data_IF_971037638987
#
_entry.id   IF_971037638987
#
_cell.length_a   1.000
_cell.length_b   1.000
_cell.length_c   1.000
_cell.angle_alpha   90.00
_cell.angle_beta   90.00
_cell.angle_gamma   90.00
#
_symmetry.space_group_name_H-M   'P 1'
#
loop_
_entity.id
_entity.type
_entity.pdbx_description
1 polymer ?
#
# COMPACT_ATOMS: atom_id res chain seq x y z
N UNK A 1 13.53 -0.91 4.18
CA UNK A 1 12.17 -1.38 5.39
C UNK A 1 12.48 -0.69 6.33
N UNK A 2 11.00 -0.66 7.47
CA UNK A 2 11.03 0.46 8.21
C UNK A 2 12.11 0.97 9.15
N UNK A 3 13.25 -0.56 9.39
CA UNK A 3 13.77 0.35 10.48
C UNK A 3 15.44 0.89 9.65
N UNK A 4 15.19 0.70 8.68
CA UNK A 4 16.42 1.04 7.61
C UNK A 4 15.90 2.99 7.71
N UNK A 5 14.41 2.97 7.26
CA UNK A 5 14.29 4.70 7.25
C UNK A 5 14.16 5.22 9.04
N UNK A 6 14.04 4.14 10.28
CA UNK A 6 14.36 4.82 11.33
C UNK A 6 15.71 4.97 11.88
N UNK A 7 16.44 4.54 11.14
CA UNK A 7 17.89 4.21 11.31
C UNK A 7 19.26 4.90 10.68
N UNK A 8 18.60 4.94 9.38
CA UNK A 8 19.59 5.77 8.46
C UNK A 8 20.68 5.68 8.31
N UNK A 9 21.51 6.33 8.20
CA UNK A 9 23.21 6.12 8.50
C UNK A 9 23.49 5.25 9.43
N UNK A 10 22.79 5.50 10.72
CA UNK A 10 23.54 4.51 11.86
C UNK A 10 23.68 3.36 12.12
N UNK A 11 23.34 2.61 10.98
CA UNK A 11 23.10 1.28 10.53
C UNK A 11 24.78 0.86 9.76
N UNK A 12 25.07 2.27 8.96
CA UNK A 12 26.52 2.00 8.64
C UNK A 12 27.82 2.42 9.43
N UNK A 13 27.31 2.95 10.63
CA UNK A 13 27.90 3.16 11.00
C UNK A 13 28.15 2.14 12.52
N UNK A 14 27.49 1.38 13.06
CA UNK A 14 27.83 0.19 13.95
C UNK A 14 27.99 -0.98 13.20
N UNK A 15 29.46 -0.90 13.27
CA UNK A 15 30.01 -2.94 13.26
C UNK A 15 29.79 -3.20 11.88
N UNK A 16 29.40 -2.95 10.50
CA UNK A 16 30.10 -3.08 9.28
C UNK A 16 29.28 -4.66 9.08
N UNK A 17 28.16 -4.97 9.42
CA UNK A 17 27.48 -5.92 8.29
C UNK A 17 26.44 -5.45 7.61
N UNK A 18 26.30 -4.08 7.41
CA UNK A 18 25.70 -3.55 6.20
C UNK A 18 26.12 -2.63 5.20
N UNK A 19 26.35 -2.98 3.90
CA UNK A 19 26.61 -2.37 2.72
C UNK A 19 25.96 -1.40 2.35
N UNK A 20 24.50 -1.98 2.31
CA UNK A 20 23.30 -0.39 1.94
C UNK A 20 22.21 -0.32 3.28
N UNK A 21 21.45 0.68 2.84
CA UNK A 21 20.26 1.26 3.46
C UNK A 21 19.44 1.85 2.85
N UNK A 22 18.48 1.08 2.49
CA UNK A 22 16.99 0.98 1.69
C UNK A 22 15.71 1.17 2.28
N UNK A 23 15.76 2.08 1.86
CA UNK A 23 14.17 2.86 2.41
C UNK A 23 12.94 1.86 2.00
N UNK A 24 11.43 2.20 2.42
CA UNK A 24 10.91 1.39 2.32
C UNK A 24 10.07 2.41 1.10
N UNK A 25 10.42 3.03 0.82
CA UNK A 25 9.74 3.75 -0.99
C UNK A 25 11.22 4.25 -1.85
N UNK A 26 11.66 3.48 -1.77
CA UNK A 26 13.80 3.52 -2.58
C UNK A 26 13.54 2.12 -3.06
N UNK A 27 12.72 1.14 -3.65
CA UNK A 27 12.70 -0.26 -3.81
C UNK A 27 13.12 0.15 -5.79
N UNK A 28 12.56 0.83 -6.25
CA UNK A 28 13.06 1.75 -7.96
C UNK A 28 14.32 1.38 -7.80
N UNK A 29 15.31 1.84 -6.93
CA UNK A 29 16.71 2.50 -6.82
C UNK A 29 17.55 1.24 -6.51
N UNK A 30 17.28 0.09 -6.43
CA UNK A 30 17.64 -0.55 -5.89
C UNK A 30 18.86 -1.39 -6.60
N UNK A 31 18.50 -1.33 -7.94
CA UNK A 31 19.65 -1.94 -8.90
C UNK A 31 20.90 -0.92 -8.98
N UNK A 32 20.77 0.72 -8.76
CA UNK A 32 21.91 1.31 -8.60
C UNK A 32 22.18 1.33 -7.43
N UNK A 33 21.80 1.21 -6.14
CA UNK A 33 22.21 1.56 -4.80
C UNK A 33 22.94 0.06 -4.83
N UNK A 34 22.79 -1.06 -5.23
CA UNK A 34 23.79 -2.68 -5.25
C UNK A 34 24.98 -1.94 -5.83
N UNK A 35 24.64 -1.19 -6.91
CA UNK A 35 25.97 -0.62 -7.95
C UNK A 35 26.92 0.20 -7.67
N UNK A 36 26.48 0.79 -6.60
CA UNK A 36 27.06 1.88 -5.34
C UNK A 36 27.69 1.25 -4.46
N UNK A 37 27.25 0.51 -3.68
CA UNK A 37 27.28 -0.19 -2.93
C UNK A 37 28.73 -1.05 -2.92
N UNK A 38 28.76 -1.94 -4.59
CA UNK A 38 30.12 -2.82 -4.71
C UNK A 38 31.08 -1.62 -4.87
N UNK A 39 31.08 -0.70 -5.21
CA UNK A 39 32.01 0.31 -5.31
C UNK A 39 32.75 1.49 -4.29
N UNK A 40 31.57 1.84 -3.62
CA UNK A 40 31.97 2.74 -2.84
C UNK A 40 31.92 2.40 -1.22
N UNK A 41 31.44 1.59 -0.84
CA UNK A 41 31.42 0.48 0.38
C UNK A 41 29.75 1.68 1.60
N UNK A 42 29.25 1.99 0.73
CA UNK A 42 28.28 3.00 1.20
C UNK A 42 27.22 3.31 0.78
N UNK A 43 26.08 2.63 0.27
CA UNK A 43 24.92 3.00 -0.25
C UNK A 43 23.37 3.61 0.89
N UNK A 44 22.78 4.52 0.60
CA UNK A 44 21.88 5.10 1.58
C UNK A 44 20.85 5.68 0.81
N UNK A 45 19.34 5.03 0.37
CA UNK A 45 18.20 6.18 0.11
C UNK A 45 16.92 5.53 1.35
N UNK A 46 16.74 6.44 2.06
CA UNK A 46 15.37 6.89 3.08
C UNK A 46 14.54 7.60 2.55
N UNK A 47 14.38 7.98 1.41
CA UNK A 47 13.42 9.01 0.98
C UNK A 47 11.99 8.44 1.00
N UNK A 48 11.10 9.21 1.77
CA UNK A 48 9.75 9.16 1.77
C UNK A 48 8.90 9.46 0.61
N UNK A 49 8.80 8.41 -0.29
CA UNK A 49 7.21 9.14 -1.31
C UNK A 49 6.33 9.51 -0.32
N UNK A 50 5.61 10.81 -1.72
CA UNK A 50 4.33 10.89 -1.05
C UNK A 50 3.21 10.40 -2.23
N UNK A 51 3.70 10.06 -3.24
CA UNK A 51 2.73 9.33 -4.64
C UNK A 51 3.33 7.61 -4.34
N UNK A 52 4.46 7.11 -4.31
CA UNK A 52 4.88 5.81 -4.90
C UNK A 52 4.27 5.28 -3.47
N UNK A 53 2.87 4.09 -4.60
CA UNK A 53 2.49 3.07 -4.31
C UNK A 53 2.67 1.25 -4.96
N UNK A 54 4.14 1.44 -5.99
CA UNK A 54 4.17 0.60 -6.67
C UNK A 54 3.43 -0.33 -7.28
N UNK A 55 1.93 0.88 -8.04
CA UNK A 55 1.01 0.26 -8.73
C UNK A 55 1.16 -0.72 -9.67
N UNK A 56 2.28 -0.14 -10.49
CA UNK A 56 2.69 -1.20 -11.93
C UNK A 56 3.58 -1.85 -11.62
N UNK A 57 4.15 -2.46 -10.32
CA UNK A 57 4.89 -3.66 -10.25
C UNK A 57 3.82 -5.00 -9.84
N UNK A 58 4.53 -5.46 -10.43
CA UNK A 58 3.74 -7.24 -10.14
C UNK A 58 4.46 -7.63 -9.66
N UNK A 59 4.05 -8.19 -8.23
CA UNK A 59 5.33 -8.61 -7.22
C UNK A 59 4.88 -10.18 -8.07
N UNK A 60 6.71 -10.82 -7.75
CA UNK A 60 7.26 -12.04 -8.49
C UNK A 60 6.75 -12.77 -6.64
N UNK A 61 5.79 -13.74 -6.90
CA UNK A 61 5.72 -14.69 -5.93
C UNK A 61 6.64 -15.70 -6.10
N UNK A 62 7.60 -15.98 -4.96
CA UNK A 62 8.63 -17.01 -5.07
C UNK A 62 8.44 -18.43 -4.92
N UNK A 63 7.76 -17.71 -3.72
CA UNK A 63 7.72 -19.14 -2.32
C UNK A 63 5.55 -18.43 -1.84
N UNK A 64 5.35 -19.83 -2.92
CA UNK A 64 3.78 -19.56 -2.75
C UNK A 64 3.10 -21.21 -2.72
N UNK A 65 2.39 -20.90 -1.29
CA UNK A 65 1.52 -22.39 -1.13
C UNK A 65 0.45 -22.25 -2.71
N UNK A 66 0.15 -21.59 -3.61
CA UNK A 66 -0.52 -21.91 -4.74
C UNK A 66 -1.70 -21.58 -4.07
N UNK A 67 -2.57 -21.34 -3.30
CA UNK A 67 -3.77 -21.07 -2.63
C UNK A 67 -4.04 -19.81 -2.15
N UNK A 68 -3.20 -19.18 -1.70
CA UNK A 68 -2.95 -17.63 -0.86
C UNK A 68 -2.07 -16.88 -1.56
N UNK A 69 -2.50 -15.12 -1.80
CA UNK A 69 -1.64 -14.24 -2.12
C UNK A 69 -2.23 -13.24 -0.90
N UNK A 70 -0.90 -12.19 -1.41
CA UNK A 70 -0.91 -11.11 -0.39
C UNK A 70 -1.09 -9.80 -1.78
N UNK A 71 -1.99 -9.02 -1.40
CA UNK A 71 -2.02 -7.78 -2.66
C UNK A 71 -1.74 -6.22 -1.61
N UNK A 72 -0.93 -5.95 -2.11
CA UNK A 72 -0.87 -4.66 -1.12
C UNK A 72 -1.84 -3.68 -1.93
N UNK A 73 -2.84 -2.95 -0.84
CA UNK A 73 -3.78 -1.83 -1.87
C UNK A 73 -3.42 0.07 -1.13
N UNK A 74 -2.81 0.13 -0.32
CA UNK A 74 -2.44 1.35 0.42
C UNK A 74 -0.87 1.06 1.04
N UNK A 75 -0.32 2.32 1.12
CA UNK A 75 1.05 2.74 1.67
C UNK A 75 0.85 3.91 2.69
N UNK A 76 1.73 3.73 4.36
CA UNK A 76 1.75 4.77 4.97
C UNK A 76 0.32 4.77 5.53
N UNK A 77 0.39 5.86 6.88
CA UNK A 77 -1.05 6.00 7.65
C UNK A 77 -0.85 7.23 7.87
N UNK A 78 -2.12 7.91 8.15
CA UNK A 78 -1.90 9.16 9.07
C UNK A 78 -2.69 9.21 10.26
N UNK A 79 -2.81 8.08 10.90
CA UNK A 79 -3.35 7.78 12.01
C UNK A 79 -2.24 7.90 13.39
N UNK A 80 -2.13 9.23 14.18
CA UNK A 80 -0.85 9.39 15.15
C UNK A 80 -1.50 8.78 15.95
N UNK A 81 -1.32 7.48 16.82
CA UNK A 81 -1.48 6.80 17.58
C UNK A 81 -0.41 6.92 18.38
N UNK A 82 -0.04 7.22 19.58
CA UNK A 82 1.12 7.36 20.52
C UNK A 82 2.30 6.65 20.27
N UNK A 83 1.95 5.10 20.14
CA UNK A 83 2.80 4.33 20.62
C UNK A 83 3.65 3.88 19.02
N UNK A 84 2.80 4.64 18.10
CA UNK A 84 3.38 3.99 16.52
C UNK A 84 3.98 5.03 15.83
N UNK A 85 4.55 3.85 15.27
CA UNK A 85 6.18 4.88 14.56
C UNK A 85 5.66 4.77 12.79
N UNK A 86 4.52 4.31 12.37
CA UNK A 86 4.29 3.91 11.05
C UNK A 86 4.40 5.49 10.29
N UNK A 87 3.41 6.41 10.33
CA UNK A 87 3.53 7.64 9.84
C UNK A 87 5.16 8.32 9.70
N UNK A 88 6.14 7.84 10.91
CA UNK A 88 7.45 8.31 10.39
C UNK A 88 8.14 7.75 9.71
N UNK A 89 8.24 6.20 9.61
CA UNK A 89 8.62 5.12 8.48
C UNK A 89 8.34 5.06 7.35
N UNK A 90 6.89 5.25 7.15
CA UNK A 90 5.96 4.97 5.74
C UNK A 90 5.79 6.28 5.16
N UNK A 91 5.49 7.14 6.08
CA UNK A 91 4.75 8.63 5.61
C UNK A 91 3.49 8.56 5.24
N UNK A 92 3.12 9.80 4.94
CA UNK A 92 1.26 9.68 4.36
C UNK A 92 0.94 8.73 4.03
N UNK A 93 -0.38 8.50 4.26
CA UNK A 93 -1.19 7.58 3.75
C UNK A 93 -1.60 7.60 1.76
N UNK A 94 -1.54 6.61 1.67
CA UNK A 94 -1.40 6.57 -0.20
C UNK A 94 -2.23 5.07 -0.30
N UNK A 95 -3.51 5.28 -0.75
CA UNK A 95 -4.22 4.22 -1.29
C UNK A 95 -3.91 4.60 -2.95
N UNK A 96 -3.48 2.70 -3.63
CA UNK A 96 -3.31 2.18 -4.49
C UNK A 96 -4.30 2.34 -5.65
N UNK A 97 -4.50 2.88 -7.07
CA UNK A 97 -5.46 2.72 -7.43
C UNK A 97 -6.49 1.23 -7.89
N UNK A 98 -7.97 1.37 -7.55
CA UNK A 98 -8.60 -0.05 -7.57
C UNK A 98 -8.82 -0.74 -8.46
N UNK A 99 -8.56 0.02 -10.16
CA UNK A 99 -8.12 -0.72 -11.03
C UNK A 99 -7.08 -1.86 -11.14
N UNK A 100 -5.92 -1.00 -11.25
CA UNK A 100 -4.78 -2.25 -10.83
C UNK A 100 -4.87 -3.08 -9.43
N UNK A 101 -5.23 -2.89 -8.36
CA UNK A 101 -5.87 -3.88 -7.03
C UNK A 101 -6.51 -5.01 -8.23
N UNK A 102 -7.62 -4.22 -8.48
CA UNK A 102 -8.93 -5.44 -9.04
C UNK A 102 -8.15 -6.54 -10.36
N UNK A 103 -7.27 -5.95 -10.80
CA UNK A 103 -6.51 -6.80 -12.14
C UNK A 103 -5.35 -7.88 -11.72
N UNK A 104 -5.06 -7.00 -10.44
CA UNK A 104 -3.39 -8.07 -9.68
C UNK A 104 -4.45 -9.10 -9.06
N UNK A 105 -6.01 -8.89 -9.12
CA UNK A 105 -6.80 -9.96 -7.72
C UNK A 105 -6.86 -11.06 -9.08
N UNK A 106 -7.65 -10.37 -10.44
CA UNK A 106 -7.80 -11.14 -11.68
C UNK A 106 -6.46 -11.98 -12.03
N UNK A 107 -5.62 -11.60 -11.91
CA UNK A 107 -4.21 -12.41 -12.63
C UNK A 107 -3.97 -13.41 -11.47
N UNK A 108 -4.07 -12.82 -9.97
CA UNK A 108 -3.61 -14.16 -9.02
C UNK A 108 -4.52 -15.53 -9.22
N UNK A 109 -6.05 -14.91 -9.42
CA UNK A 109 -6.65 -15.94 -9.65
C UNK A 109 -6.96 -16.72 -10.85
N UNK A 110 -6.69 -16.15 -11.82
CA UNK A 110 -6.20 -16.66 -13.21
C UNK A 110 -5.24 -17.66 -13.21
N UNK A 111 -3.82 -17.69 -12.02
CA UNK A 111 -2.71 -18.23 -12.15
C UNK A 111 -3.32 -19.77 -11.00
N UNK A 112 -4.84 -19.36 -10.65
CA UNK A 112 -5.30 -21.08 -9.86
C UNK A 112 -4.94 -20.70 -8.36
N UNK A 113 -5.08 -19.26 -7.84
CA UNK A 113 -4.94 -19.13 -6.26
C UNK A 113 -6.40 -18.95 -6.07
N UNK A 114 -6.97 -19.32 -4.71
CA UNK A 114 -8.41 -19.31 -4.09
C UNK A 114 -8.48 -18.70 -3.03
N UNK A 115 -7.28 -17.38 -2.33
CA UNK A 115 -7.59 -16.61 -1.31
C UNK A 115 -6.43 -15.31 -1.99
N UNK A 116 -7.16 -14.27 -1.38
CA UNK A 116 -6.60 -13.01 -1.72
C UNK A 116 -6.73 -12.20 -0.45
N UNK A 117 -5.63 -12.09 0.24
CA UNK A 117 -5.90 -10.91 1.35
C UNK A 117 -5.27 -9.61 1.05
N UNK A 118 -6.01 -8.65 1.08
CA UNK A 118 -5.58 -7.16 1.06
C UNK A 118 -5.33 -6.53 2.23
N UNK A 119 -3.72 -6.09 2.00
CA UNK A 119 -3.14 -5.36 2.79
C UNK A 119 -2.94 -4.02 3.04
N UNK A 120 -2.51 -3.54 3.96
CA UNK A 120 -2.25 -2.34 4.29
C UNK A 120 -2.17 -1.79 6.05
N UNK A 121 -1.49 -0.51 6.40
CA UNK A 121 -1.66 -0.14 7.31
C UNK A 121 -2.35 0.33 8.32
N UNK A 122 -3.80 0.79 7.43
CA UNK A 122 -5.03 0.46 7.99
C UNK A 122 -6.08 0.54 6.40
N UNK A 123 -6.33 -0.54 6.47
CA UNK A 123 -6.88 -0.66 5.15
C UNK A 123 -8.68 0.22 5.10
N UNK A 124 -9.03 0.00 6.30
CA UNK A 124 -11.02 1.25 6.63
C UNK A 124 -10.36 2.25 5.98
N UNK A 125 -8.76 2.89 5.92
CA UNK A 125 -9.16 4.35 5.62
C UNK A 125 -9.13 4.58 3.83
N UNK A 126 -8.78 3.26 3.39
CA UNK A 126 -8.46 3.57 2.04
C UNK A 126 -9.55 4.32 1.18
N UNK A 127 -8.97 5.20 0.20
CA UNK A 127 -9.70 6.08 -0.13
C UNK A 127 -8.71 7.02 -1.12
N UNK A 128 -9.60 6.02 -2.24
CA UNK A 128 -9.27 6.78 -4.01
C UNK A 128 -10.12 7.61 -4.64
N UNK A 129 -9.45 8.99 -5.03
CA UNK A 129 -10.11 10.04 -5.77
C UNK A 129 -9.84 10.22 -7.19
N UNK A 130 -9.31 9.20 -7.79
CA UNK A 130 -8.60 9.46 -9.43
C UNK A 130 -7.90 10.70 -9.55
N UNK A 131 -7.54 11.48 -8.72
CA UNK A 131 -6.63 12.51 -8.67
C UNK A 131 -5.21 11.87 -8.07
N UNK A 132 -3.95 12.02 -8.78
CA UNK A 132 -2.81 12.26 -7.75
C UNK A 132 -3.08 12.38 -6.12
N UNK A 133 -3.00 11.44 -5.29
CA UNK A 133 -3.24 12.24 -3.80
C UNK A 133 -2.88 12.74 -3.89
N UNK A 134 -3.62 14.62 -3.07
CA UNK A 134 -2.89 15.39 -2.41
C UNK A 134 -3.76 15.57 -1.23
N UNK A 135 -3.16 14.34 -0.42
CA UNK A 135 -3.24 14.19 0.67
C UNK A 135 -2.65 15.17 1.63
N UNK A 136 -3.37 15.68 2.35
CA UNK A 136 -2.96 17.27 3.02
C UNK A 136 -2.52 16.44 4.01
N UNK A 137 -1.29 16.59 4.66
CA UNK A 137 -0.17 16.41 5.76
C UNK A 137 -0.92 16.71 6.97
N UNK A 138 -0.77 15.65 8.28
CA UNK A 138 -1.48 15.83 8.85
C UNK A 138 -0.11 17.33 9.39
N UNK A 139 -1.28 18.62 10.30
CA UNK A 139 -0.56 20.03 9.98
C UNK A 139 1.42 20.06 10.38
N UNK A 140 1.08 20.86 9.37
CA UNK A 140 2.88 20.90 8.86
C UNK A 140 3.93 21.84 10.31
N UNK A 141 3.69 21.27 11.13
CA UNK A 141 4.41 21.78 12.10
C UNK A 141 5.64 21.09 12.89
N UNK A 142 6.31 19.76 11.78
CA UNK A 142 7.54 19.35 12.43
C UNK A 142 8.29 18.46 11.43
N UNK A 143 8.09 19.38 10.01
CA UNK A 143 9.28 18.75 9.14
C UNK A 143 10.27 20.09 8.52
N UNK A 144 10.67 20.70 9.10
CA UNK A 144 11.75 21.76 8.51
C UNK A 144 13.37 20.65 8.43
N UNK A 145 12.89 19.98 7.20
CA UNK A 145 14.41 19.46 6.85
C UNK A 145 13.77 19.89 4.83
N UNK A 146 15.09 20.42 4.64
CA UNK A 146 15.65 20.90 3.10
C UNK A 146 15.21 19.66 1.56
N UNK A 147 13.96 20.34 1.11
CA UNK A 147 14.04 19.40 -0.24
C UNK A 147 14.68 20.33 -1.13
N UNK A 148 15.68 19.32 -2.19
CA UNK A 148 15.85 20.08 -2.94
C UNK A 148 14.58 19.60 -4.46
N UNK A 149 14.57 20.17 -5.54
CA UNK A 149 13.89 19.80 -6.70
C UNK A 149 14.46 18.49 -7.53
N UNK A 150 13.36 17.66 -7.54
CA UNK A 150 13.95 16.74 -8.92
C UNK A 150 13.47 17.10 -10.10
N UNK A 151 14.13 16.53 -11.22
CA UNK A 151 13.51 16.90 -12.72
C UNK A 151 13.94 15.25 -13.30
N UNK A 152 12.58 14.65 -13.30
CA UNK A 152 13.15 13.30 -13.96
C UNK A 152 11.99 13.15 -14.46
N UNK A 153 11.33 13.31 -16.27
CA UNK A 153 10.73 12.86 -17.61
C UNK A 153 10.99 11.46 -17.77
N UNK A 154 10.39 10.59 -17.61
CA UNK A 154 10.53 9.40 -18.33
C UNK A 154 9.48 8.91 -18.67
N UNK A 155 9.22 8.20 -19.88
CA UNK A 155 8.36 8.48 -20.85
C UNK A 155 7.76 6.58 -20.74
N UNK A 156 6.29 6.50 -20.78
CA UNK A 156 5.97 5.51 -21.07
C UNK A 156 5.35 5.16 -22.26
N UNK A 157 5.88 4.27 -23.49
CA UNK A 157 4.93 4.06 -24.76
C UNK A 157 5.45 2.73 -24.75
N UNK A 158 4.03 1.77 -24.36
CA UNK A 158 3.93 0.55 -25.34
C UNK A 158 3.28 -0.47 -24.28
N UNK A 159 1.91 -0.53 -24.28
CA UNK A 159 1.34 -1.95 -24.78
C UNK A 159 -0.55 -1.26 -24.37
N UNK A 160 -0.71 -1.45 -25.73
CA UNK A 160 -2.08 -1.21 -25.78
C UNK A 160 -2.60 -2.49 -26.09
N UNK A 161 -3.18 -3.57 -25.02
CA UNK A 161 -4.25 -4.26 -25.36
C UNK A 161 -5.58 -4.07 -24.72
N UNK A 162 -6.65 -3.94 -25.14
CA UNK A 162 -7.90 -3.78 -25.28
C UNK A 162 -8.45 -4.89 -24.32
N UNK A 163 -8.70 -5.15 -23.16
CA UNK A 163 -9.34 -5.97 -22.17
C UNK A 163 -10.55 -5.63 -21.91
N UNK A 164 -12.04 -6.12 -22.70
CA UNK A 164 -13.33 -5.46 -22.58
C UNK A 164 -14.00 -5.77 -20.69
N UNK A 165 -13.30 -4.53 -20.52
CA UNK A 165 -13.73 -4.23 -18.72
C UNK A 165 -15.37 -3.69 -19.32
N UNK A 166 -16.55 -4.09 -18.39
CA UNK A 166 -17.73 -3.65 -18.19
C UNK A 166 -17.84 -2.24 -18.39
N UNK A 167 -18.53 -1.90 -19.43
CA UNK A 167 -18.69 -0.32 -19.69
C UNK A 167 -19.19 0.60 -18.31
N UNK A 168 -17.86 1.26 -17.87
CA UNK A 168 -18.26 2.54 -16.90
C UNK A 168 -18.44 3.90 -17.28
N UNK A 169 -18.64 4.13 -18.74
CA UNK A 169 -18.82 5.06 -19.23
C UNK A 169 -20.63 5.98 -18.59
N UNK A 170 -21.27 5.15 -17.97
CA UNK A 170 -22.66 5.93 -17.08
C UNK A 170 -22.40 6.73 -16.18
N UNK A 171 -20.58 6.85 -15.37
CA UNK A 171 -21.05 7.66 -14.54
C UNK A 171 -19.63 9.12 -14.47
N UNK A 172 -20.26 9.48 -15.78
CA UNK A 172 -20.03 10.69 -15.93
C UNK A 172 -20.27 12.17 -15.27
N UNK A 173 -20.20 12.53 -14.06
CA UNK A 173 -20.76 13.51 -13.27
C UNK A 173 -20.24 13.60 -11.88
N UNK A 174 -19.50 13.19 -11.12
CA UNK A 174 -18.62 13.46 -10.17
C UNK A 174 -17.54 12.32 -9.93
N UNK A 175 -16.30 12.90 -9.68
CA UNK A 175 -15.42 11.88 -9.07
C UNK A 175 -15.39 11.50 -8.24
N UNK A 176 -16.34 10.02 -7.90
CA UNK A 176 -16.71 9.26 -6.78
C UNK A 176 -15.59 8.89 -6.16
N UNK A 177 -15.32 9.46 -4.99
CA UNK A 177 -14.58 8.54 -3.83
C UNK A 177 -14.64 7.12 -3.87
N UNK A 178 -13.78 6.34 -4.43
CA UNK A 178 -13.72 4.94 -3.90
C UNK A 178 -12.82 4.28 -2.52
N UNK A 179 -14.29 4.27 -1.89
CA UNK A 179 -13.68 3.87 -0.36
C UNK A 179 -13.18 2.27 0.01
N UNK A 180 -12.73 1.79 0.52
CA UNK A 180 -12.74 0.37 1.10
C UNK A 180 -13.70 -0.49 0.59
N UNK A 181 -15.26 0.09 1.34
CA UNK A 181 -16.07 -0.61 0.96
C UNK A 181 -16.61 -0.62 -0.34
N UNK A 182 -16.49 -0.31 -1.50
CA UNK A 182 -16.30 0.05 -2.72
C UNK A 182 -15.10 -1.25 -3.60
N UNK A 183 -13.91 -0.85 -2.81
CA UNK A 183 -13.14 -1.73 -3.57
C UNK A 183 -13.51 -2.91 -2.83
N UNK A 184 -13.53 -3.77 -1.71
CA UNK A 184 -14.04 -5.11 -1.54
C UNK A 184 -15.30 -5.22 -2.49
N UNK A 185 -16.10 -4.63 -2.67
CA UNK A 185 -17.10 -5.03 -3.44
C UNK A 185 -16.37 -5.32 -4.88
N UNK A 186 -15.56 -4.22 -5.13
CA UNK A 186 -15.02 -4.86 -6.66
C UNK A 186 -14.41 -6.08 -6.47
N UNK A 187 -13.32 -6.38 -5.72
CA UNK A 187 -12.35 -7.53 -5.63
C UNK A 187 -13.59 -8.86 -4.84
N UNK A 188 -14.37 -8.91 -4.41
CA UNK A 188 -15.02 -9.59 -4.63
C UNK A 188 -16.03 -10.30 -5.29
N UNK A 189 -16.79 -9.62 -5.96
CA UNK A 189 -16.85 -9.46 -7.54
C UNK A 189 -16.55 -10.23 -8.55
N UNK A 190 -15.01 -10.13 -8.54
CA UNK A 190 -13.97 -11.32 -9.53
C UNK A 190 -14.38 -12.49 -9.92
N UNK A 191 -14.81 -13.39 -8.56
CA UNK A 191 -15.17 -14.69 -8.59
C UNK A 191 -15.79 -15.13 -7.44
N UNK A 192 -17.11 -15.66 -7.46
CA UNK A 192 -17.74 -16.37 -6.13
C UNK A 192 -16.65 -17.40 -5.54
N UNK A 193 -15.75 -18.05 -6.19
CA UNK A 193 -14.43 -19.03 -5.40
C UNK A 193 -13.32 -18.48 -5.47
N UNK A 194 -13.15 -17.25 -5.43
CA UNK A 194 -12.05 -15.77 -4.59
C UNK A 194 -12.82 -15.79 -3.56
N UNK A 195 -11.73 -16.32 -2.48
CA UNK A 195 -11.70 -16.07 -0.81
C UNK A 195 -11.30 -14.98 -0.78
N UNK A 196 -11.79 -13.49 -0.31
CA UNK A 196 -11.03 -12.29 0.11
C UNK A 196 -11.57 -12.31 1.27
N UNK A 197 -10.07 -11.29 1.71
CA UNK A 197 -9.66 -11.04 3.41
C UNK A 197 -9.19 -10.07 3.63
N UNK A 198 -8.86 -8.96 4.45
CA UNK A 198 -8.13 -8.15 4.95
C UNK A 198 -8.15 -8.32 5.95
N UNK A 199 -6.78 -7.25 6.39
CA UNK A 199 -6.03 -7.10 8.02
C UNK A 199 -5.51 -5.75 8.09
N UNK A 200 -5.41 -5.62 9.12
CA UNK A 200 -5.00 -4.65 9.70
C UNK A 200 -6.11 -3.68 9.63
N UNK A 201 -7.26 -3.41 10.46
CA UNK A 201 -8.35 -2.63 10.52
C UNK A 201 -8.32 -1.32 11.67
N UNK A 202 -8.67 -0.17 11.96
CA UNK A 202 -8.53 0.02 12.52
C UNK A 202 -9.93 1.07 13.21
N UNK A 203 -10.50 0.67 14.73
CA UNK A 203 -11.55 1.08 15.31
C UNK A 203 -12.12 2.17 14.75
N UNK A 204 -11.70 3.14 14.53
CA UNK A 204 -11.93 5.12 14.33
C UNK A 204 -12.38 4.67 13.21
N UNK A 205 -11.88 3.67 11.96
CA UNK A 205 -11.85 3.75 10.48
C UNK A 205 -13.26 2.98 10.24
N UNK A 206 -13.41 1.57 10.94
CA UNK A 206 -14.41 0.81 10.64
C UNK A 206 -15.67 1.09 10.28
N UNK A 207 -16.28 1.44 9.08
CA UNK A 207 -17.30 1.38 8.54
C UNK A 207 -18.66 0.68 8.83
N UNK A 208 -19.78 0.84 8.83
CA UNK A 208 -20.96 0.02 8.85
C UNK A 208 -21.05 -0.59 7.18
N UNK A 209 -20.70 0.28 6.30
CA UNK A 209 -20.35 -0.29 4.78
C UNK A 209 -19.99 -1.27 4.72
N UNK A 210 -18.60 -1.62 5.22
CA UNK A 210 -17.95 -2.63 5.05
C UNK A 210 -18.35 -4.00 5.60
N UNK A 211 -18.96 -3.80 6.74
CA UNK A 211 -19.98 -4.77 7.11
C UNK A 211 -21.09 -5.04 6.34
N UNK A 212 -21.63 -4.20 5.87
CA UNK A 212 -22.76 -4.57 5.04
C UNK A 212 -22.53 -5.62 3.70
N UNK A 213 -21.19 -4.86 2.87
CA UNK A 213 -20.51 -5.52 1.97
C UNK A 213 -20.13 -6.93 2.15
N UNK A 214 -19.52 -6.97 3.70
CA UNK A 214 -18.92 -8.31 4.25
C UNK A 214 -20.39 -9.24 4.35
N UNK A 215 -21.34 -8.88 4.57
CA UNK A 215 -22.49 -9.93 4.96
C UNK A 215 -23.29 -9.96 3.48
N UNK A 216 -23.11 -9.21 2.10
CA UNK A 216 -23.68 -9.17 0.92
C UNK A 216 -22.76 -10.11 0.58
N UNK A 217 -21.65 -10.17 0.41
CA UNK A 217 -20.55 -11.37 -0.55
C UNK A 217 -20.15 -12.44 0.27
N UNK A 218 -20.88 -13.86 0.39
CA UNK A 218 -20.09 -14.94 0.61
C UNK A 218 -19.42 -15.14 0.74
N UNK A 219 -18.22 -14.76 -0.09
CA UNK A 219 -16.94 -15.12 -0.59
C UNK A 219 -16.05 -14.55 0.37
N UNK A 220 -16.25 -12.68 0.83
CA UNK A 220 -15.54 -12.05 1.53
C UNK A 220 -15.54 -12.90 3.58
N UNK A 221 -14.43 -13.25 3.82
CA UNK A 221 -14.30 -13.80 5.16
C UNK A 221 -14.92 -13.28 6.49
N UNK A 222 -15.59 -13.62 7.01
CA UNK A 222 -16.27 -13.34 8.00
C UNK A 222 -15.31 -12.84 9.07
N UNK A 223 -14.04 -12.33 9.21
CA UNK A 223 -13.07 -12.30 10.32
C UNK A 223 -12.67 -10.72 9.75
N UNK A 224 -12.46 -10.00 10.99
CA UNK A 224 -12.16 -8.82 11.33
C UNK A 224 -10.73 -8.78 12.06
N UNK A 225 -9.22 -8.16 11.35
CA UNK A 225 -8.66 -8.29 12.65
C UNK A 225 -8.28 -6.78 13.22
N UNK A 226 -9.10 -6.13 14.10
CA UNK A 226 -9.29 -4.95 14.81
C UNK A 226 -8.33 -4.87 16.36
N UNK A 227 -7.21 -4.76 16.08
CA UNK A 227 -6.05 -5.11 17.30
C UNK A 227 -6.61 -3.84 18.26
N UNK A 228 -6.76 -4.02 19.30
CA UNK A 228 -7.63 -3.47 21.08
C UNK A 228 -5.94 -2.82 21.39
N UNK A 229 -4.86 -3.08 21.20
CA UNK A 229 -3.41 -2.20 21.13
C UNK A 229 -3.18 -1.99 22.49
N UNK A 230 -4.20 -1.78 23.79
CA UNK A 230 -4.40 -1.85 24.90
C UNK A 230 -5.52 -1.61 25.68
N UNK A 231 -5.28 -2.24 27.28
CA UNK A 231 -6.63 -2.39 28.18
C UNK A 231 -6.52 -0.92 28.67
N UNK A 232 -5.94 -0.34 28.68
CA UNK A 232 -5.37 1.34 29.21
C UNK A 232 -5.61 2.61 29.01
N UNK A 233 -6.70 2.92 28.89
CA UNK A 233 -7.06 4.52 28.59
C UNK A 233 -6.33 5.57 28.31
N UNK A 234 -4.90 5.30 29.40
CA UNK A 234 -3.94 5.64 29.49
C UNK A 234 -2.59 5.92 28.38
N UNK A 235 -2.71 4.79 28.27
CA UNK A 235 -1.90 3.81 26.67
C UNK A 235 -1.98 4.51 25.45
N UNK A 236 -3.54 4.48 24.99
CA UNK A 236 -4.28 4.85 23.99
C UNK A 236 -4.14 6.15 23.53
#
# INVERSE_FOLDING_TARGET
GCMAERLKEKLLESDKMVDMVVGPDAYRDLPMLVESAATSHAAVNVLLSREETYADISPVRLESNGVSAFISIMRGCNNMCSYCVVPYVRGAERSRDPETIVREAREVFDRGYREVTLLGQNVNSYSWNGAGQENEPPSAAIMSGTARPDSGQHRSDLINEKVLLPDMSLLTGKQETINFASLLEMVASIDPLLRVRYSTSHPKDLSDDVLEVMAKYSNICKHIHLPVQSGSSSVL
#
